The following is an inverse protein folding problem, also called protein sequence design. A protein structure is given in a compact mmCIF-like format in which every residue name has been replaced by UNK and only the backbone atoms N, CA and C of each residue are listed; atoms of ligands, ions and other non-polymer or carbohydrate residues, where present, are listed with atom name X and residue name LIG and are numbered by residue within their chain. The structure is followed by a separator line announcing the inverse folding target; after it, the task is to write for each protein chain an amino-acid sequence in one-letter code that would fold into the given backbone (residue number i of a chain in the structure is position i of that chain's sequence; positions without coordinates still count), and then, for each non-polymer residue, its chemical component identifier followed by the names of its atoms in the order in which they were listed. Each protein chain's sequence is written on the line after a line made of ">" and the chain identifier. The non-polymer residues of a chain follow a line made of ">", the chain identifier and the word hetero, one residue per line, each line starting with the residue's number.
data_IF_357768294102
#
_entry.id   IF_357768294102
#
_cell.length_a   1.000
_cell.length_b   1.000
_cell.length_c   1.000
_cell.angle_alpha   90.00
_cell.angle_beta   90.00
_cell.angle_gamma   90.00
#
_symmetry.space_group_name_H-M   'P 1'
#
loop_
_entity.id
_entity.type
_entity.pdbx_description
1 polymer ?
#
# COMPACT_ATOMS: atom_id res chain seq x y z
N UNK A 1 -65.86 -21.10 9.14
CA UNK A 1 -64.41 -20.62 9.91
C UNK A 1 -63.18 -22.20 9.68
N UNK A 2 -61.98 -21.75 10.31
CA UNK A 2 -60.93 -22.29 9.54
C UNK A 2 -59.96 -21.61 8.68
N UNK A 3 -59.51 -20.35 8.70
CA UNK A 3 -57.34 -20.24 8.87
C UNK A 3 -57.37 -21.15 8.06
N UNK A 4 -56.46 -20.31 7.40
CA UNK A 4 -55.02 -18.93 7.04
C UNK A 4 -54.25 -20.30 7.18
N UNK A 5 -53.33 -20.62 6.09
CA UNK A 5 -51.89 -21.14 5.97
C UNK A 5 -50.84 -20.19 4.38
N UNK A 6 -50.81 -19.22 4.79
CA UNK A 6 -50.00 -18.63 4.27
C UNK A 6 -48.64 -19.23 4.50
N UNK A 7 -48.56 -20.01 3.48
CA UNK A 7 -46.72 -20.76 3.39
C UNK A 7 -46.57 -19.41 3.10
N UNK A 8 -45.84 -18.37 4.24
CA UNK A 8 -44.48 -17.40 4.33
C UNK A 8 -43.34 -18.36 3.58
N UNK A 9 -42.79 -18.78 2.48
CA UNK A 9 -41.67 -19.06 2.33
C UNK A 9 -40.62 -17.89 2.48
N UNK A 10 -40.12 -18.32 3.92
CA UNK A 10 -38.84 -17.28 4.29
C UNK A 10 -37.87 -18.08 2.77
N UNK A 11 -37.76 -16.54 2.32
CA UNK A 11 -36.64 -16.88 0.97
C UNK A 11 -35.54 -16.04 2.09
N UNK A 12 -34.71 -17.00 2.46
CA UNK A 12 -33.08 -16.78 3.25
C UNK A 12 -32.50 -15.27 2.07
N UNK A 13 -32.86 -14.22 2.58
CA UNK A 13 -32.02 -13.54 1.57
C UNK A 13 -30.58 -13.94 1.24
N UNK A 14 -30.00 -14.25 0.19
CA UNK A 14 -28.84 -14.13 0.03
C UNK A 14 -28.12 -13.46 0.59
N UNK A 15 -27.34 -14.01 1.88
CA UNK A 15 -26.20 -13.52 2.94
C UNK A 15 -25.51 -12.28 1.55
N UNK A 16 -25.61 -11.53 1.62
CA UNK A 16 -24.95 -10.42 0.30
C UNK A 16 -23.34 -10.70 1.39
N UNK A 17 -22.80 -11.14 0.42
CA UNK A 17 -21.31 -11.04 0.75
C UNK A 17 -20.97 -10.09 0.56
N UNK A 18 -20.88 -8.93 1.53
CA UNK A 18 -20.51 -7.74 1.77
C UNK A 18 -18.67 -7.89 1.35
N UNK A 19 -18.61 -7.43 0.11
CA UNK A 19 -17.05 -7.30 -0.41
C UNK A 19 -17.39 -6.24 0.23
N UNK A 20 -15.78 -6.29 1.12
CA UNK A 20 -15.29 -4.86 1.73
C UNK A 20 -14.62 -4.02 0.74
N UNK A 21 -15.34 -2.94 0.25
CA UNK A 21 -14.92 -2.34 -1.34
C UNK A 21 -15.49 -2.71 -2.08
N UNK A 22 -15.72 -2.00 -3.54
CA UNK A 22 -16.76 -1.62 -4.35
C UNK A 22 -15.79 -2.47 -5.52
N UNK A 23 -16.34 -3.29 -6.17
CA UNK A 23 -15.28 -4.54 -7.17
C UNK A 23 -14.65 -3.43 -8.43
N UNK A 24 -14.68 -2.07 -8.40
CA UNK A 24 -14.11 -1.50 -9.62
C UNK A 24 -12.39 -1.28 -8.74
N UNK A 25 -12.52 -1.28 -7.38
CA UNK A 25 -11.65 -0.67 -6.48
C UNK A 25 -10.43 -2.41 -6.71
N UNK A 26 -11.06 -3.37 -6.32
CA UNK A 26 -10.54 -4.68 -6.50
C UNK A 26 -9.90 -4.92 -7.79
N UNK A 27 -10.32 -4.42 -9.14
CA UNK A 27 -9.72 -4.92 -10.56
C UNK A 27 -8.84 -3.85 -10.79
N UNK A 28 -8.52 -2.46 -10.17
CA UNK A 28 -7.51 -1.77 -10.26
C UNK A 28 -6.36 -2.31 -9.25
N UNK A 29 -6.91 -2.73 -8.18
CA UNK A 29 -5.89 -3.65 -7.52
C UNK A 29 -4.76 -4.47 -8.28
N UNK A 30 -5.72 -5.54 -8.97
CA UNK A 30 -5.32 -6.56 -9.46
C UNK A 30 -4.61 -6.13 -10.66
N UNK A 31 -5.01 -5.15 -11.73
CA UNK A 31 -4.15 -4.68 -12.57
C UNK A 31 -3.08 -4.26 -12.21
N UNK A 32 -2.73 -3.46 -11.09
CA UNK A 32 -1.12 -2.75 -10.49
C UNK A 32 -0.72 -4.19 -9.98
N UNK A 33 -1.14 -5.09 -9.34
CA UNK A 33 -0.37 -6.31 -9.17
C UNK A 33 0.46 -7.50 -10.16
N UNK A 34 -0.50 -6.97 -11.83
CA UNK A 34 -0.52 -7.69 -12.75
C UNK A 34 1.56 -6.72 -13.11
N UNK A 35 0.72 -5.58 -12.57
CA UNK A 35 2.08 -4.59 -13.75
C UNK A 35 3.10 -4.71 -12.97
N UNK A 36 3.45 -4.56 -11.91
CA UNK A 36 4.56 -4.98 -10.84
C UNK A 36 4.69 -6.15 -10.69
N UNK A 37 4.04 -7.18 -11.13
CA UNK A 37 4.57 -8.57 -11.14
C UNK A 37 5.57 -8.60 -12.69
N UNK A 38 5.47 -8.04 -13.42
CA UNK A 38 6.13 -8.12 -14.82
C UNK A 38 7.56 -7.16 -14.55
N UNK A 39 7.23 -6.35 -13.81
CA UNK A 39 8.44 -5.64 -13.76
C UNK A 39 9.49 -6.65 -12.52
N UNK A 40 9.12 -6.89 -11.99
CA UNK A 40 9.89 -7.77 -10.80
C UNK A 40 10.06 -9.36 -11.89
N UNK A 41 9.65 -9.90 -12.14
CA UNK A 41 10.15 -11.14 -13.17
C UNK A 41 11.39 -10.03 -14.11
N UNK A 42 10.78 -8.81 -14.86
CA UNK A 42 12.13 -8.41 -15.61
C UNK A 42 13.42 -8.34 -14.66
N UNK A 43 13.09 -7.87 -13.72
CA UNK A 43 14.32 -7.36 -12.33
C UNK A 43 15.15 -8.52 -12.19
N UNK A 44 14.04 -10.00 -12.16
CA UNK A 44 14.76 -10.98 -11.76
C UNK A 44 15.37 -11.63 -13.18
N UNK A 45 14.90 -11.34 -13.95
CA UNK A 45 16.04 -11.72 -15.41
C UNK A 45 17.31 -11.18 -15.60
N UNK A 46 17.36 -9.80 -15.27
CA UNK A 46 18.59 -8.90 -14.92
C UNK A 46 19.55 -9.36 -14.57
N UNK A 47 19.11 -9.42 -12.86
CA UNK A 47 20.03 -9.68 -11.65
C UNK A 47 20.51 -11.14 -12.18
N UNK A 48 19.56 -12.09 -12.81
CA UNK A 48 20.24 -12.97 -12.97
C UNK A 48 21.55 -13.42 -14.42
N UNK A 49 21.13 -12.62 -14.91
CA UNK A 49 22.30 -12.16 -15.86
C UNK A 49 23.12 -11.61 -15.60
N UNK A 50 23.44 -10.04 -14.74
CA UNK A 50 24.72 -9.22 -14.01
C UNK A 50 24.91 -9.52 -12.70
N UNK A 51 24.57 -10.78 -12.31
CA UNK A 51 24.80 -10.78 -10.57
C UNK A 51 25.80 -10.38 -10.12
N UNK A 52 27.22 -10.37 -10.29
CA UNK A 52 28.54 -9.27 -9.75
C UNK A 52 28.43 -8.21 -9.41
N UNK A 53 27.60 -7.47 -10.69
CA UNK A 53 27.38 -5.85 -10.68
C UNK A 53 25.86 -5.55 -10.07
N UNK A 54 25.00 -6.63 -9.29
CA UNK A 54 23.94 -6.16 -8.59
C UNK A 54 24.00 -6.46 -7.16
N UNK A 55 25.46 -7.48 -7.02
CA UNK A 55 26.01 -7.98 -5.31
C UNK A 55 26.92 -6.58 -5.33
N UNK A 56 27.50 -5.92 -6.04
CA UNK A 56 28.43 -5.03 -5.82
C UNK A 56 27.18 -3.23 -5.58
N UNK A 57 26.64 -3.47 -6.51
CA UNK A 57 25.79 -2.05 -6.64
C UNK A 57 24.84 -1.82 -5.01
N UNK A 58 23.89 -3.19 -4.57
CA UNK A 58 23.67 -3.41 -3.63
C UNK A 58 23.94 -2.93 -1.98
N UNK A 59 25.77 -3.20 -2.21
CA UNK A 59 26.44 -2.60 -0.71
C UNK A 59 26.12 -1.25 -0.78
N UNK A 60 25.88 -0.13 -1.79
CA UNK A 60 25.76 1.02 -1.78
C UNK A 60 24.37 0.95 -1.06
N UNK A 61 23.37 0.33 -1.07
CA UNK A 61 22.42 0.43 -0.11
C UNK A 61 22.35 0.39 1.48
N UNK A 62 21.91 1.24 2.02
CA UNK A 62 21.87 1.00 3.66
C UNK A 62 20.72 0.05 3.94
N UNK A 63 20.98 -1.40 4.17
CA UNK A 63 19.69 -2.12 4.13
C UNK A 63 19.44 -1.39 5.81
N UNK A 64 20.03 -1.20 7.05
CA UNK A 64 19.37 -0.70 8.07
C UNK A 64 18.42 0.25 8.02
N UNK A 65 18.59 1.40 7.07
CA UNK A 65 17.82 2.44 6.63
C UNK A 65 16.20 1.73 5.69
N UNK A 66 16.96 1.12 5.06
CA UNK A 66 15.46 -0.17 4.42
C UNK A 66 14.53 -0.49 5.75
N UNK A 67 14.96 -1.35 6.91
CA UNK A 67 14.32 -2.47 7.47
C UNK A 67 13.60 -1.01 8.15
N UNK A 68 14.39 -0.01 8.67
CA UNK A 68 13.32 1.24 9.43
C UNK A 68 12.38 1.37 8.29
N UNK A 69 12.27 1.71 7.25
CA UNK A 69 11.67 2.31 6.86
C UNK A 69 10.12 0.99 6.62
N UNK A 70 10.54 -0.08 6.19
CA UNK A 70 9.47 -1.36 6.19
C UNK A 70 9.09 -1.34 7.42
N UNK A 71 9.66 -1.05 8.60
CA UNK A 71 8.80 -1.14 9.86
C UNK A 71 7.96 0.02 10.40
N UNK A 72 8.48 1.11 9.74
CA UNK A 72 7.61 2.35 9.73
C UNK A 72 6.22 2.56 8.78
N UNK A 73 6.37 1.50 7.85
CA UNK A 73 5.44 1.32 6.75
C UNK A 73 3.92 0.51 7.68
N UNK A 74 4.86 -0.96 7.60
CA UNK A 74 4.02 -1.98 8.47
C UNK A 74 3.34 -1.56 9.79
N UNK A 75 3.82 -0.29 10.24
CA UNK A 75 3.17 0.42 12.01
C UNK A 75 2.19 0.76 11.42
N UNK A 76 2.52 2.35 9.66
CA UNK A 76 1.33 2.68 9.27
C UNK A 76 0.21 1.71 8.93
N UNK A 77 0.14 0.44 8.49
CA UNK A 77 -0.62 -0.81 7.94
C UNK A 77 -1.33 -0.30 9.13
N UNK A 78 -0.44 -1.29 10.48
CA UNK A 78 -1.19 -1.70 11.63
C UNK A 78 -2.07 -0.11 11.95
N UNK A 79 -1.73 1.06 12.03
CA UNK A 79 -2.95 2.17 12.57
C UNK A 79 -4.28 2.28 11.48
N UNK A 80 -3.82 2.33 10.23
CA UNK A 80 -5.06 2.14 9.25
C UNK A 80 -5.74 0.63 9.19
N UNK A 81 -5.52 -0.39 9.69
CA UNK A 81 -6.09 -1.32 10.25
C UNK A 81 -7.11 -0.85 11.16
N UNK A 82 -6.44 -0.50 12.31
CA UNK A 82 -6.93 -0.49 13.39
C UNK A 82 -8.33 1.14 13.16
N UNK A 83 -7.74 1.66 12.48
CA UNK A 83 -8.44 2.85 12.09
C UNK A 83 -10.11 2.59 11.13
N UNK A 84 -9.91 1.35 10.69
CA UNK A 84 -11.07 0.83 10.24
C UNK A 84 -12.19 0.01 10.87
N UNK A 85 -11.62 -0.69 11.84
CA UNK A 85 -12.13 -1.18 13.32
C UNK A 85 -12.73 -0.27 14.24
N UNK A 86 -12.19 0.97 14.58
CA UNK A 86 -12.83 1.66 14.98
C UNK A 86 -13.79 2.62 14.45
N UNK A 87 -13.95 2.81 13.12
CA UNK A 87 -14.87 3.15 12.59
C UNK A 87 -16.09 2.32 12.27
N UNK A 88 -16.29 0.81 12.12
CA UNK A 88 -16.94 -0.04 12.24
C UNK A 88 -17.84 -0.21 13.82
N UNK A 89 -16.91 0.37 14.51
CA UNK A 89 -17.48 0.52 16.17
C UNK A 89 -17.69 1.83 16.29
N UNK A 90 -18.15 2.65 15.34
CA UNK A 90 -18.70 3.79 15.77
C UNK A 90 -17.97 5.02 16.06
N UNK A 91 -16.60 4.26 16.42
CA UNK A 91 -15.76 5.86 17.29
C UNK A 91 -15.05 6.74 16.21
N UNK A 92 -15.51 7.43 15.38
CA UNK A 92 -15.05 8.01 14.43
C UNK A 92 -13.44 9.37 15.34
N UNK A 93 -14.03 9.72 15.80
CA UNK A 93 -12.75 10.68 16.96
C UNK A 93 -11.12 9.86 16.88
N UNK A 94 -11.66 8.29 16.75
CA UNK A 94 -10.27 7.03 17.12
C UNK A 94 -9.93 7.10 15.83
N UNK A 95 -10.69 6.46 15.12
CA UNK A 95 -10.53 6.23 13.35
C UNK A 95 -10.05 7.42 12.61
N UNK A 96 -9.95 8.85 13.28
CA UNK A 96 -9.52 10.01 11.94
C UNK A 96 -8.25 10.16 12.60
N UNK A 97 -7.65 9.63 14.37
CA UNK A 97 -6.56 9.98 14.74
C UNK A 97 -5.51 8.46 14.06
N UNK A 98 -5.74 7.43 13.86
CA UNK A 98 -5.22 6.45 13.60
C UNK A 98 -5.01 6.48 12.20
N UNK A 99 -6.11 6.65 11.12
CA UNK A 99 -5.97 7.72 9.49
C UNK A 99 -5.11 8.37 9.75
N UNK A 100 -4.93 9.14 10.26
CA UNK A 100 -3.67 11.04 10.01
C UNK A 100 -2.11 9.66 10.59
N UNK A 101 -2.33 9.61 11.91
CA UNK A 101 -1.22 8.81 12.04
C UNK A 101 -0.46 7.56 11.16
N UNK A 102 -1.30 6.88 10.88
CA UNK A 102 -1.00 5.75 9.17
C UNK A 102 -0.36 6.54 8.30
N UNK A 103 -1.12 7.64 8.24
CA UNK A 103 -0.24 8.85 6.54
C UNK A 103 0.93 9.69 7.12
N UNK A 104 0.83 9.83 8.08
CA UNK A 104 2.04 10.65 8.63
C UNK A 104 3.55 9.85 8.81
N UNK A 105 3.12 8.66 8.42
CA UNK A 105 4.09 7.52 8.87
C UNK A 105 4.40 7.26 7.19
N UNK A 106 3.48 7.31 6.75
CA UNK A 106 3.12 6.81 4.76
C UNK A 106 4.29 8.57 4.33
N UNK A 107 4.14 9.60 5.15
CA UNK A 107 4.75 10.98 4.88
C UNK A 107 6.70 10.49 4.84
N UNK A 108 6.70 10.20 6.23
CA UNK A 108 8.38 10.03 6.37
C UNK A 108 8.95 8.89 5.74
N UNK A 109 7.91 8.18 5.30
CA UNK A 109 8.63 6.97 4.65
C UNK A 109 8.90 7.45 3.09
N UNK A 110 8.01 8.56 2.88
CA UNK A 110 8.45 9.37 1.26
C UNK A 110 9.30 10.08 1.60
N UNK A 111 9.94 10.82 2.40
CA UNK A 111 10.65 11.77 3.19
C UNK A 111 12.26 11.57 3.34
N UNK A 112 11.97 9.75 3.96
CA UNK A 112 13.51 9.63 4.16
C UNK A 112 13.85 8.98 2.87
N UNK A 113 13.10 8.07 1.73
CA UNK A 113 13.20 7.89 0.33
C UNK A 113 14.28 8.79 -0.41
N UNK A 114 13.04 10.08 -0.34
CA UNK A 114 13.60 11.17 -1.37
C UNK A 114 15.06 11.21 -0.61
N UNK A 115 15.39 11.29 0.54
CA UNK A 115 16.62 11.73 1.28
C UNK A 115 18.07 10.41 0.49
N UNK A 116 16.90 9.69 0.42
CA UNK A 116 18.17 8.26 0.16
C UNK A 116 18.35 8.65 -1.29
N UNK A 117 17.60 9.15 -1.83
CA UNK A 117 17.77 9.34 -3.48
C UNK A 117 18.49 10.31 -3.38
N UNK A 118 18.53 11.57 -3.04
CA UNK A 118 19.13 12.68 -3.27
C UNK A 118 20.46 12.61 -2.53
N UNK A 119 20.98 11.74 -2.05
CA UNK A 119 22.45 11.44 -1.28
C UNK A 119 22.96 10.25 -2.14
N UNK A 120 22.17 9.88 -3.02
CA UNK A 120 22.64 8.69 -3.81
C UNK A 120 22.78 9.40 -5.16
N UNK A 121 22.11 9.93 -5.66
CA UNK A 121 22.35 11.01 -7.28
C UNK A 121 23.54 11.93 -6.81
N UNK A 122 23.77 12.75 -5.55
CA UNK A 122 25.16 13.52 -5.07
C UNK A 122 26.14 12.65 -5.42
N UNK A 123 26.20 11.56 -5.06
CA UNK A 123 27.23 10.63 -5.28
C UNK A 123 27.80 9.98 -6.48
N UNK A 124 26.59 10.31 -7.45
CA UNK A 124 26.91 10.24 -9.01
C UNK A 124 26.67 8.80 -9.47
N UNK A 125 25.85 8.24 -8.54
CA UNK A 125 25.26 6.87 -9.03
C UNK A 125 23.28 7.51 -9.66
N UNK A 126 23.82 8.36 -10.73
CA UNK A 126 22.36 8.26 -11.64
C UNK A 126 21.73 7.10 -12.30
N UNK A 127 20.72 8.00 -12.70
CA UNK A 127 19.67 6.72 -13.32
C UNK A 127 20.68 6.38 -14.59
N UNK A 128 21.58 6.49 -15.34
CA UNK A 128 22.77 5.70 -16.75
C UNK A 128 23.02 5.42 -15.73
N UNK A 129 23.75 5.02 -14.48
CA UNK A 129 25.09 4.68 -13.99
C UNK A 129 25.18 3.24 -14.17
N UNK A 130 24.26 2.82 -13.97
CA UNK A 130 24.23 0.86 -14.44
C UNK A 130 22.72 0.09 -13.99
N UNK A 131 22.61 -0.84 -14.58
CA UNK A 131 21.11 -1.75 -15.15
C UNK A 131 20.56 -1.83 -13.47
N UNK A 132 21.61 -2.25 -12.73
CA UNK A 132 20.71 -1.68 -11.27
C UNK A 132 20.16 -0.73 -10.62
N UNK A 133 20.66 0.22 -10.65
CA UNK A 133 20.29 1.74 -10.20
C UNK A 133 18.97 1.74 -11.44
N UNK A 134 19.15 1.61 -12.22
CA UNK A 134 17.74 2.16 -13.15
C UNK A 134 16.38 1.61 -12.74
N UNK A 135 16.53 0.22 -12.64
CA UNK A 135 15.57 -1.02 -11.98
C UNK A 135 15.00 -0.31 -10.65
N UNK A 136 16.31 0.23 -9.30
CA UNK A 136 15.90 0.46 -8.15
C UNK A 136 15.13 1.72 -8.25
N UNK A 137 15.83 3.10 -9.01
CA UNK A 137 14.72 4.04 -9.03
C UNK A 137 13.68 4.07 -9.83
N UNK A 138 13.67 3.20 -10.53
CA UNK A 138 12.18 2.84 -11.44
C UNK A 138 10.89 2.35 -10.29
N UNK A 139 11.49 0.54 -10.29
CA UNK A 139 10.61 0.22 -8.96
C UNK A 139 10.21 1.34 -7.57
N UNK A 140 11.35 1.67 -7.25
CA UNK A 140 11.13 2.45 -5.93
C UNK A 140 9.87 4.12 -6.17
N UNK A 141 10.64 4.38 -7.54
CA UNK A 141 9.76 5.72 -7.97
C UNK A 141 7.91 5.38 -8.29
N UNK A 142 7.72 4.07 -9.06
CA UNK A 142 6.66 4.03 -9.67
C UNK A 142 6.01 3.78 -8.00
N UNK A 143 7.02 3.28 -7.14
CA UNK A 143 6.05 2.70 -5.53
C UNK A 143 5.70 4.29 -5.20
N UNK A 144 6.81 5.14 -4.89
CA UNK A 144 6.72 6.34 -4.47
C UNK A 144 5.14 7.16 -4.88
N UNK A 145 5.17 7.42 -6.05
CA UNK A 145 3.60 7.77 -6.45
C UNK A 145 2.71 6.99 -5.99
N UNK A 146 2.83 5.16 -5.89
CA UNK A 146 1.79 4.89 -5.39
C UNK A 146 1.44 5.26 -3.66
N UNK A 147 2.48 5.25 -3.19
CA UNK A 147 2.03 5.93 -1.52
C UNK A 147 1.70 7.33 -1.67
N UNK A 148 1.78 8.58 -2.83
CA UNK A 148 1.40 9.28 -2.79
C UNK A 148 0.11 9.71 -3.29
N UNK A 149 -0.27 8.50 -4.15
CA UNK A 149 -1.85 8.35 -4.25
C UNK A 149 -2.69 7.99 -3.15
N UNK A 150 -2.03 7.13 -2.26
CA UNK A 150 -2.58 6.50 -1.44
C UNK A 150 -2.10 7.29 -0.04
N UNK A 151 -1.73 8.62 0.11
CA UNK A 151 -2.05 9.46 1.21
C UNK A 151 -3.10 10.51 0.66
N UNK A 152 -3.33 10.43 -0.22
CA UNK A 152 -4.75 11.38 -1.26
C UNK A 152 -5.66 10.77 -1.16
N UNK A 153 -5.70 9.23 -0.91
CA UNK A 153 -6.84 8.27 -0.68
C UNK A 153 -7.20 8.43 1.03
N UNK A 154 -6.20 8.32 1.81
CA UNK A 154 -6.30 8.24 3.34
C UNK A 154 -7.00 9.73 3.57
N UNK A 155 -6.57 10.77 3.16
CA UNK A 155 -6.78 12.30 3.55
C UNK A 155 -8.28 12.34 2.62
N UNK A 156 -8.72 12.00 2.01
CA UNK A 156 -10.52 11.95 1.66
C UNK A 156 -11.02 11.10 2.66
N UNK A 157 -10.37 9.82 2.77
CA UNK A 157 -11.13 9.27 4.01
C UNK A 157 -10.78 9.91 5.61
N UNK A 158 -9.98 10.97 5.79
CA UNK A 158 -10.07 12.14 6.51
C UNK A 158 -11.49 13.27 6.99
N UNK A 159 -11.07 13.21 5.63
CA UNK A 159 -11.90 14.45 5.60
C UNK A 159 -13.79 13.69 5.58
N UNK A 160 -13.92 12.71 5.20
CA UNK A 160 -15.26 11.98 5.29
C UNK A 160 -15.61 11.82 6.56
N UNK A 161 -14.46 10.99 6.90
CA UNK A 161 -14.80 11.21 8.65
C UNK A 161 -15.33 12.31 9.18
N UNK A 162 -14.40 13.09 8.69
CA UNK A 162 -14.75 14.58 9.65
C UNK A 162 -16.18 15.18 9.14
N UNK A 163 -16.53 14.54 8.16
CA UNK A 163 -18.56 15.31 7.63
C UNK A 163 -19.15 14.14 8.30
N UNK A 164 -20.09 14.25 9.32
CA UNK A 164 -21.45 13.37 9.25
C UNK A 164 -22.22 12.70 9.00
N UNK A 165 -22.54 13.40 7.82
CA UNK A 165 -23.45 13.44 6.90
C UNK A 165 -22.67 12.35 5.61
N UNK A 166 -21.44 11.87 5.37
CA UNK A 166 -20.82 11.62 4.55
C UNK A 166 -20.49 10.54 4.95
N UNK A 167 -20.33 10.21 6.16
CA UNK A 167 -19.57 8.67 7.00
C UNK A 167 -20.06 7.60 6.58
N UNK A 168 -19.13 7.40 5.20
CA UNK A 168 -19.47 5.91 4.44
C UNK A 168 -18.02 4.78 5.11
N UNK A 169 -18.21 4.31 5.62
CA UNK A 169 -17.70 2.55 6.66
C UNK A 169 -17.14 2.29 4.77
N UNK A 170 -17.88 1.87 3.94
CA UNK A 170 -17.33 1.53 2.65
C UNK A 170 -15.94 2.31 1.67
N UNK A 171 -15.77 3.46 2.52
CA UNK A 171 -14.61 4.54 1.75
C UNK A 171 -13.55 4.16 2.37
N UNK A 172 -14.05 3.90 3.72
CA UNK A 172 -12.92 4.08 4.91
C UNK A 172 -12.38 2.35 4.31
N UNK A 173 -12.96 1.48 4.34
CA UNK A 173 -12.54 0.13 3.97
C UNK A 173 -11.60 -0.36 2.37
N UNK A 174 -12.49 0.78 1.39
CA UNK A 174 -11.45 1.59 0.12
C UNK A 174 -10.32 1.39 0.22
N UNK A 175 -9.96 2.66 1.11
CA UNK A 175 -9.21 3.44 1.36
C UNK A 175 -8.09 2.54 1.79
N UNK A 176 -8.27 2.07 3.37
CA UNK A 176 -7.43 1.07 3.79
C UNK A 176 -7.15 0.10 2.80
N UNK A 177 -7.86 -0.33 1.96
CA UNK A 177 -7.02 -1.35 1.37
C UNK A 177 -6.16 -1.51 0.39
N UNK A 178 -6.39 -0.53 -0.24
CA UNK A 178 -5.55 0.36 -1.15
C UNK A 178 -4.04 0.37 -0.51
N UNK A 179 -4.07 1.26 0.99
CA UNK A 179 -2.76 1.36 1.64
C UNK A 179 -2.21 0.25 1.87
N UNK A 180 -2.76 -1.04 2.34
CA UNK A 180 -2.33 -2.40 2.41
C UNK A 180 -1.56 -2.55 1.12
N UNK A 181 -2.47 -2.87 -0.18
CA UNK A 181 -1.68 -3.23 -1.20
C UNK A 181 -0.49 -2.60 -1.49
N UNK A 182 -0.33 -0.95 -1.09
CA UNK A 182 0.66 -0.32 -1.30
C UNK A 182 1.82 -1.01 -0.76
N UNK A 183 1.90 -1.13 0.76
CA UNK A 183 2.75 -1.54 1.46
C UNK A 183 2.98 -3.16 1.13
N UNK A 184 1.83 -3.93 0.78
CA UNK A 184 2.71 -4.99 1.01
C UNK A 184 3.25 -5.27 -0.53
N UNK A 185 3.37 -4.42 -1.77
CA UNK A 185 4.48 -4.07 -2.83
C UNK A 185 5.54 -3.91 -2.07
N UNK A 186 5.75 -2.91 -1.36
CA UNK A 186 7.05 -2.56 -0.51
C UNK A 186 7.67 -3.36 0.08
N UNK A 187 6.81 -4.22 0.46
CA UNK A 187 7.35 -5.51 1.36
C UNK A 187 8.69 -6.56 0.05
N UNK A 188 7.60 -6.15 -0.90
CA UNK A 188 8.39 -7.09 -2.20
C UNK A 188 9.45 -6.62 -2.69
N UNK A 189 9.45 -5.54 -2.65
CA UNK A 189 10.48 -4.32 -3.29
C UNK A 189 11.65 -4.79 -2.68
N UNK A 190 11.48 -4.46 -1.01
CA UNK A 190 12.47 -4.50 -0.09
C UNK A 190 13.17 -5.53 0.24
N UNK A 191 12.34 -6.88 0.00
CA UNK A 191 12.84 -8.45 -0.25
C UNK A 191 13.64 -8.22 -1.59
N UNK A 192 13.22 -8.29 -2.46
CA UNK A 192 14.04 -8.10 -4.30
C UNK A 192 15.44 -7.47 -3.82
N UNK A 193 15.56 -5.86 -3.66
CA UNK A 193 16.49 -5.27 -3.76
C UNK A 193 16.94 -4.72 -2.15
N UNK A 194 16.97 -4.97 -1.06
CA UNK A 194 17.53 -4.89 -0.17
C UNK A 194 18.26 -6.51 0.39
N UNK A 195 17.14 -7.36 0.34
CA UNK A 195 16.92 -8.59 1.45
C UNK A 195 18.17 -9.42 0.68
N UNK A 196 17.33 -9.72 -0.82
CA UNK A 196 17.71 -10.95 -1.90
C UNK A 196 19.57 -10.08 -2.51
N UNK A 197 20.66 -10.70 -1.52
CA UNK A 197 21.73 -10.74 -1.71
C UNK A 197 22.74 -11.78 -2.38
#
# INVERSE_FOLDING_TARGET
>A
MAVIGRRAALRAEPRSVHLPSDGNMWVFVLGDFVIFSSYFIVFMVYRNQQHVLFLESQRHLSLTVGVINTLVLLASSWFVAQGVVATRAGSFQRAMRLTLLGGACGVVFAVVKAYEWSTKIAAGLTFPHNDFFMFYYLLTGVHLFHVALGLVFLGVVYFELRNPAQRRVSMVETGATYWHMVDLLWVAIFALVYVLR
#
